data_IF_656832614764
#
_entry.id   IF_656832614764
#
_cell.length_a   1.000
_cell.length_b   1.000
_cell.length_c   1.000
_cell.angle_alpha   90.00
_cell.angle_beta   90.00
_cell.angle_gamma   90.00
#
_symmetry.space_group_name_H-M   'P 1'
#
loop_
_entity.id
_entity.type
_entity.pdbx_description
1 polymer ?
#
# COMPACT_ATOMS: atom_id res chain seq x y z
N UNK A 1 -23.16 -11.46 -21.12
CA UNK A 1 -22.56 -12.15 -22.04
C UNK A 1 -21.39 -10.80 -22.36
N UNK A 2 -20.60 -10.72 -21.52
CA UNK A 2 -19.34 -9.48 -21.16
C UNK A 2 -17.94 -10.59 -22.34
N UNK A 3 -17.91 -9.40 -22.96
CA UNK A 3 -16.47 -10.22 -23.92
C UNK A 3 -15.36 -10.19 -23.19
N UNK A 4 -14.54 -11.89 -23.42
CA UNK A 4 -13.90 -11.98 -22.73
C UNK A 4 -12.48 -11.37 -23.65
N UNK A 5 -11.50 -10.58 -22.85
CA UNK A 5 -10.33 -10.46 -23.51
C UNK A 5 -9.63 -11.63 -23.60
N UNK A 6 -9.27 -11.61 -24.79
CA UNK A 6 -8.32 -12.95 -25.15
C UNK A 6 -7.32 -13.00 -24.15
N UNK A 7 -7.12 -13.81 -23.53
CA UNK A 7 -5.32 -14.34 -22.94
C UNK A 7 -4.30 -14.71 -23.84
N UNK A 8 -3.31 -13.44 -24.17
CA UNK A 8 -2.76 -14.40 -25.16
C UNK A 8 -1.51 -14.89 -24.56
N UNK A 9 -1.63 -16.13 -24.73
CA UNK A 9 -0.64 -17.00 -24.26
C UNK A 9 0.68 -17.39 -24.70
N UNK A 10 1.25 -16.70 -24.17
CA UNK A 10 3.11 -16.38 -24.97
C UNK A 10 3.74 -17.54 -24.35
N UNK A 11 4.32 -18.42 -25.68
CA UNK A 11 5.50 -19.75 -25.57
C UNK A 11 6.12 -19.44 -24.26
N UNK A 12 5.99 -20.88 -23.31
CA UNK A 12 7.01 -20.33 -22.06
C UNK A 12 8.51 -19.91 -22.58
N UNK A 13 9.04 -20.39 -23.51
CA UNK A 13 10.76 -20.17 -24.22
C UNK A 13 10.66 -18.48 -24.21
N UNK A 14 9.76 -17.48 -24.54
CA UNK A 14 9.69 -16.59 -24.76
C UNK A 14 9.26 -15.04 -23.39
N UNK A 15 9.06 -15.96 -22.16
CA UNK A 15 8.28 -14.91 -21.24
C UNK A 15 9.98 -14.26 -20.34
N UNK A 16 9.59 -13.19 -20.53
CA UNK A 16 10.53 -12.13 -19.15
C UNK A 16 10.47 -13.20 -18.18
N UNK A 17 11.93 -13.49 -18.03
CA UNK A 17 12.34 -13.85 -16.41
C UNK A 17 12.91 -12.76 -15.75
N UNK A 18 11.51 -12.93 -14.57
CA UNK A 18 11.51 -11.57 -13.55
C UNK A 18 11.90 -12.16 -12.13
N UNK A 19 13.32 -11.74 -11.56
CA UNK A 19 12.94 -11.72 -10.03
C UNK A 19 12.95 -11.08 -9.27
N UNK A 20 11.89 -11.05 -8.43
CA UNK A 20 10.92 -10.15 -7.27
C UNK A 20 11.94 -10.18 -6.01
N UNK A 21 12.99 -9.05 -5.47
CA UNK A 21 13.69 -9.24 -3.85
C UNK A 21 12.87 -8.06 -3.09
N UNK A 22 11.92 -8.74 -2.36
CA UNK A 22 10.96 -8.72 -0.92
C UNK A 22 11.91 -8.74 -0.26
N UNK A 23 11.44 -7.99 1.07
CA UNK A 23 11.97 -8.27 2.54
C UNK A 23 11.25 -9.26 3.61
N UNK A 24 10.01 -9.62 3.15
CA UNK A 24 9.08 -10.83 3.29
C UNK A 24 8.23 -10.97 2.69
N UNK A 25 7.50 -12.78 2.74
CA UNK A 25 6.42 -13.22 1.97
C UNK A 25 5.18 -13.24 2.80
N UNK A 26 4.58 -13.86 2.71
CA UNK A 26 3.51 -14.58 2.99
C UNK A 26 3.71 -15.82 4.17
N UNK A 27 3.36 -16.42 5.54
CA UNK A 27 2.80 -15.67 5.82
C UNK A 27 2.70 -14.31 6.88
N UNK A 28 4.05 -13.93 6.66
CA UNK A 28 4.28 -12.27 7.16
C UNK A 28 3.51 -11.55 6.35
N UNK A 29 2.90 -10.32 7.73
CA UNK A 29 1.59 -9.51 7.32
C UNK A 29 2.69 -8.34 6.94
N UNK A 30 2.11 -7.40 6.35
CA UNK A 30 2.62 -6.12 5.99
C UNK A 30 2.23 -5.55 4.17
N UNK A 31 1.86 -4.00 4.60
CA UNK A 31 1.38 -3.16 3.53
C UNK A 31 2.60 -4.00 1.87
N UNK A 32 3.99 -4.22 2.22
CA UNK A 32 4.85 -4.17 1.17
C UNK A 32 4.70 -6.08 0.66
N UNK A 33 4.86 -6.65 1.71
CA UNK A 33 4.13 -8.13 1.92
C UNK A 33 2.89 -8.39 0.70
N UNK A 34 1.91 -7.90 1.17
CA UNK A 34 0.56 -8.06 0.43
C UNK A 34 0.62 -7.50 -0.86
N UNK A 35 1.53 -6.41 -1.16
CA UNK A 35 1.56 -5.75 -2.51
C UNK A 35 2.51 -6.46 -3.08
N UNK A 36 3.32 -7.43 -2.73
CA UNK A 36 4.74 -8.49 -3.53
C UNK A 36 3.72 -9.61 -3.97
N UNK A 37 3.03 -10.21 -2.86
CA UNK A 37 1.92 -11.43 -3.44
C UNK A 37 0.85 -10.86 -4.44
N UNK A 38 0.46 -9.89 -3.99
CA UNK A 38 -0.73 -9.50 -4.91
C UNK A 38 -0.19 -9.66 -6.47
N UNK A 39 1.08 -8.77 -6.66
CA UNK A 39 1.61 -8.25 -7.82
C UNK A 39 2.17 -9.99 -8.55
N UNK A 40 2.52 -10.64 -7.50
CA UNK A 40 3.55 -12.00 -7.83
C UNK A 40 2.07 -13.03 -8.50
N UNK A 41 1.53 -12.89 -7.73
CA UNK A 41 -0.38 -13.71 -8.36
C UNK A 41 -0.44 -13.82 -9.57
N UNK A 42 -0.63 -12.04 -9.99
CA UNK A 42 -1.04 -11.86 -11.37
C UNK A 42 -0.29 -11.90 -12.41
N UNK A 43 1.32 -11.89 -11.75
CA UNK A 43 2.67 -11.75 -12.91
C UNK A 43 2.76 -13.58 -13.32
N UNK A 44 2.98 -14.29 -12.48
CA UNK A 44 2.95 -15.45 -12.87
C UNK A 44 2.43 -16.21 -13.77
N UNK A 45 1.69 -16.19 -14.38
CA UNK A 45 1.13 -16.63 -15.71
C UNK A 45 1.43 -15.94 -16.82
N UNK A 46 2.23 -14.43 -16.80
CA UNK A 46 2.62 -13.55 -17.97
C UNK A 46 4.09 -13.71 -17.64
N UNK A 47 5.09 -14.02 -16.91
CA UNK A 47 5.97 -13.82 -17.26
C UNK A 47 6.72 -14.97 -16.26
N UNK A 48 8.37 -15.60 -16.48
CA UNK A 48 9.11 -16.29 -15.72
C UNK A 48 9.16 -15.59 -14.27
N UNK A 49 8.58 -15.82 -13.49
CA UNK A 49 8.39 -15.07 -12.12
C UNK A 49 9.36 -16.17 -10.62
N UNK A 50 10.21 -15.61 -10.28
CA UNK A 50 10.93 -15.81 -8.82
C UNK A 50 10.39 -14.97 -7.98
N UNK A 51 10.53 -14.93 -7.01
CA UNK A 51 10.45 -14.22 -5.23
C UNK A 51 11.44 -14.99 -4.81
N UNK A 52 12.50 -14.03 -4.37
CA UNK A 52 13.44 -14.23 -2.84
C UNK A 52 13.22 -13.07 -2.08
N UNK A 53 12.86 -13.81 -0.94
CA UNK A 53 12.93 -13.00 0.62
C UNK A 53 13.82 -13.65 1.51
N UNK A 54 13.81 -12.77 2.61
CA UNK A 54 14.12 -13.09 4.28
C UNK A 54 13.55 -13.90 4.79
N UNK A 55 13.95 -15.25 5.50
CA UNK A 55 13.26 -16.37 5.84
C UNK A 55 13.01 -15.57 7.56
N UNK A 56 11.87 -15.90 8.29
CA UNK A 56 12.29 -16.00 9.73
C UNK A 56 13.65 -16.70 10.40
N UNK A 57 13.48 -17.92 10.06
CA UNK A 57 14.68 -18.57 10.71
C UNK A 57 15.91 -18.39 9.58
N UNK A 58 17.25 -19.05 10.27
CA UNK A 58 18.08 -19.64 9.83
C UNK A 58 18.54 -20.47 8.40
N UNK A 59 17.67 -21.49 8.07
CA UNK A 59 17.62 -22.06 7.22
C UNK A 59 17.28 -21.87 5.90
N UNK A 60 17.40 -21.55 4.81
CA UNK A 60 16.70 -21.38 3.53
C UNK A 60 15.95 -22.09 2.72
N UNK A 61 14.94 -22.20 2.50
CA UNK A 61 13.59 -23.09 1.91
C UNK A 61 13.36 -22.47 0.76
N UNK A 62 12.52 -23.16 -0.49
CA UNK A 62 11.88 -23.04 -1.57
C UNK A 62 11.17 -24.17 -1.59
N UNK A 63 9.73 -22.60 -1.81
CA UNK A 63 8.69 -23.35 -1.93
C UNK A 63 7.64 -23.09 -2.83
N UNK A 64 6.30 -22.91 -3.29
CA UNK A 64 5.41 -23.02 -3.97
C UNK A 64 4.42 -22.69 -2.77
N UNK A 65 4.21 -20.88 -2.95
CA UNK A 65 3.37 -20.51 -2.44
C UNK A 65 1.92 -19.73 -3.30
N UNK A 66 0.98 -20.42 -3.39
CA UNK A 66 -0.52 -19.75 -4.45
C UNK A 66 0.29 -19.85 -5.82
N UNK A 67 1.11 -20.99 -6.21
CA UNK A 67 1.81 -21.28 -7.66
C UNK A 67 2.77 -20.11 -7.58
N UNK A 68 3.16 -19.22 -7.00
CA UNK A 68 4.62 -18.55 -6.83
C UNK A 68 5.87 -19.17 -6.52
N UNK A 69 7.06 -19.15 -7.22
CA UNK A 69 7.97 -20.08 -6.99
C UNK A 69 9.31 -18.78 -5.72
N UNK A 70 9.27 -18.92 -4.36
CA UNK A 70 9.46 -18.23 -3.45
C UNK A 70 10.27 -18.89 -2.91
N UNK A 71 11.75 -18.31 -2.74
CA UNK A 71 13.19 -18.77 -2.11
C UNK A 71 13.28 -17.71 -0.79
N UNK A 72 12.60 -18.69 0.44
CA UNK A 72 13.02 -18.00 1.66
C UNK A 72 14.44 -17.88 2.16
N UNK A 73 15.37 -16.75 1.99
CA UNK A 73 17.02 -16.91 2.57
C UNK A 73 16.93 -16.42 3.75
N UNK A 74 17.79 -17.55 4.71
CA UNK A 74 18.28 -17.85 5.76
C UNK A 74 18.65 -16.47 6.32
N UNK A 75 18.00 -16.07 7.62
CA UNK A 75 18.37 -15.19 8.02
C UNK A 75 19.43 -15.46 9.25
N UNK A 76 20.82 -14.70 9.52
CA UNK A 76 21.63 -14.51 10.53
C UNK A 76 20.93 -13.18 11.99
N UNK A 77 20.39 -12.44 11.77
CA UNK A 77 19.86 -11.66 12.23
C UNK A 77 19.11 -10.65 11.87
N UNK A 78 18.24 -9.79 12.77
CA UNK A 78 18.05 -8.42 12.06
C UNK A 78 19.11 -7.23 12.75
N UNK A 79 19.04 -6.23 11.87
CA UNK A 79 19.85 -4.95 11.96
C UNK A 79 19.05 -3.62 11.44
N UNK A 80 18.13 -3.24 12.96
CA UNK A 80 17.38 -1.88 12.49
C UNK A 80 16.36 -2.55 12.18
N UNK A 81 15.56 -3.74 12.21
CA UNK A 81 14.56 -4.25 11.44
C UNK A 81 14.75 -4.63 9.61
N UNK A 82 15.98 -4.73 9.50
CA UNK A 82 16.54 -5.03 8.41
C UNK A 82 16.85 -6.55 8.36
N UNK A 83 16.72 -7.71 7.86
CA UNK A 83 16.83 -9.16 8.22
C UNK A 83 18.46 -9.08 7.41
N UNK A 84 19.58 -9.73 7.68
CA UNK A 84 20.93 -10.17 7.60
C UNK A 84 20.49 -11.36 7.10
N UNK A 85 20.80 -11.19 5.59
CA UNK A 85 20.92 -12.56 4.71
C UNK A 85 22.17 -12.89 3.73
N UNK A 86 23.20 -13.38 4.33
CA UNK A 86 24.42 -13.42 3.42
C UNK A 86 24.33 -14.30 2.00
N UNK A 87 23.40 -15.05 2.49
CA UNK A 87 23.32 -16.51 1.09
C UNK A 87 22.84 -15.66 0.11
N UNK A 88 22.01 -14.02 0.35
CA UNK A 88 21.19 -13.35 -0.48
C UNK A 88 21.97 -13.07 -1.77
N UNK A 89 23.23 -12.50 -1.64
CA UNK A 89 24.01 -12.43 -2.56
C UNK A 89 24.08 -13.43 -3.61
N UNK A 90 24.49 -14.16 -3.35
CA UNK A 90 24.57 -16.13 -4.15
C UNK A 90 22.91 -16.25 -4.46
N UNK A 91 21.92 -16.42 -4.37
CA UNK A 91 20.69 -16.24 -4.75
C UNK A 91 20.29 -15.68 -5.68
N UNK A 92 20.96 -14.14 -5.60
CA UNK A 92 20.82 -13.18 -6.85
C UNK A 92 21.74 -13.41 -7.91
N UNK A 93 23.22 -13.56 -7.87
CA UNK A 93 24.20 -13.70 -8.18
C UNK A 93 24.10 -14.88 -9.35
N UNK A 94 23.17 -16.01 -8.98
CA UNK A 94 22.82 -17.45 -9.19
C UNK A 94 21.50 -17.53 -10.32
N UNK A 95 20.91 -16.40 -9.88
CA UNK A 95 19.32 -15.83 -10.69
C UNK A 95 19.87 -15.80 -12.03
N UNK A 96 18.52 -16.60 -12.98
CA UNK A 96 18.85 -16.64 -14.63
C UNK A 96 17.30 -15.52 -14.80
N UNK A 97 17.89 -14.10 -14.46
CA UNK A 97 16.28 -13.19 -14.69
C UNK A 97 17.17 -11.81 -15.51
N UNK A 98 16.15 -11.33 -16.09
CA UNK A 98 16.39 -10.24 -17.50
C UNK A 98 16.38 -9.15 -16.97
N UNK A 99 14.95 -9.04 -15.53
CA UNK A 99 15.74 -7.60 -14.84
C UNK A 99 15.28 -8.85 -13.30
N UNK A 100 16.04 -7.33 -12.54
CA UNK A 100 15.87 -7.64 -10.66
C UNK A 100 15.25 -6.56 -10.06
N UNK A 101 14.31 -6.91 -9.71
CA UNK A 101 12.71 -5.99 -9.11
C UNK A 101 13.10 -5.98 -7.73
N UNK A 102 13.83 -4.73 -7.29
CA UNK A 102 13.98 -4.34 -5.80
C UNK A 102 12.73 -4.02 -5.35
N UNK A 103 12.01 -4.72 -4.23
CA UNK A 103 11.19 -3.56 -3.44
C UNK A 103 11.82 -3.16 -1.92
N UNK A 104 11.78 -1.72 -2.31
CA UNK A 104 12.34 -0.80 -1.42
C UNK A 104 11.33 -0.23 -0.40
N UNK A 105 11.47 -0.11 1.22
CA UNK A 105 13.00 -0.13 2.19
C UNK A 105 13.54 -1.78 2.67
N UNK A 106 14.35 -2.24 1.45
CA UNK A 106 14.62 -3.31 1.83
C UNK A 106 16.80 -3.49 1.23
N UNK A 107 17.10 -2.36 2.33
CA UNK A 107 19.02 -2.21 2.06
C UNK A 107 19.88 -3.36 2.12
N UNK A 108 19.18 -4.48 2.81
CA UNK A 108 20.13 -5.72 2.41
C UNK A 108 20.10 -6.21 1.02
N UNK A 109 18.47 -6.32 0.85
CA UNK A 109 18.57 -6.16 -0.97
C UNK A 109 19.12 -5.78 -1.70
N UNK A 110 19.50 -4.24 -1.58
CA UNK A 110 20.22 -3.18 -2.29
C UNK A 110 22.20 -3.71 -2.13
N UNK A 111 22.64 -4.10 -0.80
CA UNK A 111 24.09 -4.22 -0.83
C UNK A 111 23.93 -5.74 -1.51
N UNK A 112 23.03 -6.55 -1.46
CA UNK A 112 23.25 -8.56 -2.25
C UNK A 112 23.26 -7.94 -3.40
N UNK A 113 22.33 -7.02 -4.06
CA UNK A 113 22.33 -6.99 -5.37
C UNK A 113 23.53 -6.54 -5.83
N UNK A 114 23.69 -5.56 -5.63
CA UNK A 114 25.36 -4.73 -5.73
C UNK A 114 26.02 -5.36 -5.62
N UNK A 115 26.64 -6.36 -4.62
CA UNK A 115 27.62 -7.28 -4.48
C UNK A 115 27.30 -8.71 -5.24
N UNK A 116 26.64 -8.68 -6.10
CA UNK A 116 26.05 -10.04 -6.50
C UNK A 116 27.07 -10.25 -8.28
N UNK A 117 27.27 -8.67 -8.25
CA UNK A 117 27.66 -8.53 -10.28
C UNK A 117 26.53 -8.86 -11.14
N UNK A 118 25.55 -9.06 -10.62
CA UNK A 118 24.18 -9.74 -11.86
C UNK A 118 23.95 -8.77 -12.69
N UNK A 119 23.60 -8.88 -13.84
CA UNK A 119 24.08 -8.05 -15.13
C UNK A 119 22.47 -7.86 -15.76
N UNK A 120 21.40 -8.44 -15.07
CA UNK A 120 19.69 -8.11 -15.57
C UNK A 120 19.20 -6.57 -15.36
N UNK A 121 18.38 -5.94 -15.75
CA UNK A 121 18.50 -4.68 -15.71
C UNK A 121 17.49 -4.64 -13.78
N UNK A 122 17.74 -3.55 -13.52
CA UNK A 122 17.51 -3.04 -12.26
C UNK A 122 15.93 -2.35 -12.01
N UNK A 123 14.90 -2.46 -11.42
CA UNK A 123 13.80 -1.89 -11.08
C UNK A 123 13.54 -1.96 -9.92
N UNK A 124 13.26 -1.09 -9.41
CA UNK A 124 12.77 -0.43 -7.76
C UNK A 124 11.26 -0.48 -7.77
N UNK A 125 10.40 -0.92 -6.92
CA UNK A 125 9.01 -0.09 -6.42
C UNK A 125 9.99 0.60 -5.22
N UNK A 126 9.35 1.68 -5.16
CA UNK A 126 10.02 2.82 -3.80
C UNK A 126 8.38 2.53 -2.88
N UNK A 127 8.53 1.88 -1.61
CA UNK A 127 7.02 2.14 -0.75
C UNK A 127 7.30 3.18 -0.03
N UNK A 128 8.36 3.33 0.45
CA UNK A 128 8.56 4.29 1.57
C UNK A 128 10.06 4.74 2.05
N UNK A 129 10.16 6.21 2.20
CA UNK A 129 11.01 6.47 2.86
C UNK A 129 11.39 5.94 4.32
N UNK A 130 12.89 5.49 4.60
CA UNK A 130 13.28 5.08 5.98
C UNK A 130 13.11 6.40 6.72
N UNK A 131 12.05 6.47 7.41
CA UNK A 131 11.96 7.70 8.63
C UNK A 131 12.28 7.46 9.58
N UNK A 132 12.12 6.25 10.14
CA UNK A 132 12.48 6.28 12.50
C UNK A 132 13.95 6.05 12.42
N UNK A 133 14.84 5.02 11.43
CA UNK A 133 16.28 5.07 11.67
C UNK A 133 16.98 6.42 10.97
N UNK A 134 16.72 7.63 10.79
CA UNK A 134 17.56 8.80 10.54
C UNK A 134 19.08 8.64 10.24
N UNK A 135 19.72 8.07 11.45
CA UNK A 135 21.04 8.12 11.29
C UNK A 135 21.60 6.74 10.26
N UNK A 136 20.83 5.88 10.51
CA UNK A 136 21.25 4.66 9.48
C UNK A 136 21.04 4.94 8.18
N UNK A 137 19.71 5.39 7.61
CA UNK A 137 18.92 6.32 6.58
C UNK A 137 20.48 7.05 5.73
N UNK A 138 21.00 7.98 6.78
CA UNK A 138 21.63 9.01 6.35
C UNK A 138 23.09 8.27 5.79
N UNK A 139 23.76 7.54 6.98
CA UNK A 139 24.79 6.79 6.63
C UNK A 139 24.88 5.76 5.33
N UNK A 140 23.52 5.11 4.93
CA UNK A 140 23.24 4.01 3.69
C UNK A 140 22.48 4.96 2.92
N UNK A 141 22.40 6.59 2.26
CA UNK A 141 22.09 6.52 1.75
C UNK A 141 22.96 7.49 0.69
N UNK A 142 24.07 7.33 0.35
CA UNK A 142 25.59 6.90 -0.93
C UNK A 142 24.84 6.29 -1.61
N UNK A 143 25.34 4.86 -1.08
CA UNK A 143 24.83 3.35 -1.52
C UNK A 143 23.42 3.23 -2.24
N UNK A 144 22.77 3.92 -1.48
CA UNK A 144 21.12 4.11 -1.86
C UNK A 144 20.87 4.79 -3.39
N UNK A 145 21.81 6.06 -3.47
CA UNK A 145 21.86 6.67 -4.56
C UNK A 145 22.64 5.68 -6.08
N UNK A 146 23.97 5.56 -5.29
CA UNK A 146 24.67 4.93 -6.17
C UNK A 146 24.12 3.69 -6.77
N UNK A 147 22.88 3.09 -6.11
CA UNK A 147 21.72 1.91 -6.70
C UNK A 147 20.50 2.33 -7.25
N UNK A 148 20.19 3.79 -7.03
CA UNK A 148 19.35 4.73 -7.99
C UNK A 148 19.44 4.83 -9.08
N UNK A 149 20.93 5.21 -9.43
CA UNK A 149 21.87 5.42 -10.77
C UNK A 149 22.12 4.31 -11.56
N UNK A 150 22.08 3.56 -11.35
CA UNK A 150 22.08 2.11 -12.03
C UNK A 150 20.52 1.78 -12.10
N UNK A 151 20.01 1.87 -11.76
CA UNK A 151 18.53 1.34 -11.81
C UNK A 151 17.67 2.03 -13.44
N UNK A 152 17.27 1.43 -14.08
CA UNK A 152 16.29 1.63 -15.09
C UNK A 152 15.15 2.24 -15.26
N UNK A 153 14.08 1.79 -13.85
CA UNK A 153 13.13 2.18 -13.79
C UNK A 153 12.60 2.72 -12.00
N UNK A 154 11.83 3.63 -11.63
CA UNK A 154 11.40 3.54 -10.09
C UNK A 154 10.39 3.54 -10.24
N UNK A 155 9.39 2.64 -9.77
CA UNK A 155 7.76 2.64 -9.82
C UNK A 155 7.96 3.03 -8.45
N UNK A 156 6.63 4.38 -8.55
CA UNK A 156 6.34 4.74 -7.38
C UNK A 156 4.33 4.83 -7.08
N UNK A 157 3.87 4.93 -5.78
CA UNK A 157 2.28 4.61 -6.12
C UNK A 157 1.65 5.94 -6.51
N UNK A 158 2.53 7.31 -5.97
CA UNK A 158 1.81 9.08 -6.05
C UNK A 158 2.91 9.57 -6.90
N UNK A 159 2.33 10.51 -7.66
CA UNK A 159 2.70 11.73 -7.99
C UNK A 159 3.21 12.36 -6.41
N UNK A 160 2.23 12.63 -5.94
CA UNK A 160 2.68 13.40 -4.48
C UNK A 160 3.49 12.75 -3.73
N UNK A 161 4.22 11.34 -3.90
CA UNK A 161 4.82 11.15 -2.99
C UNK A 161 6.46 10.93 -3.88
N UNK A 162 6.40 11.52 -4.81
CA UNK A 162 7.60 11.64 -5.88
C UNK A 162 8.20 13.12 -5.40
N UNK A 163 7.05 13.87 -5.45
CA UNK A 163 7.53 16.14 -4.52
C UNK A 163 8.13 15.44 -3.13
N UNK A 164 7.23 14.94 -2.57
CA UNK A 164 7.46 14.47 -1.20
C UNK A 164 8.68 14.14 -0.53
N UNK A 165 9.71 13.53 -1.43
CA UNK A 165 10.61 13.15 -1.42
C UNK A 165 11.83 13.08 -1.60
N UNK A 166 13.04 13.46 -0.82
CA UNK A 166 13.99 14.31 -1.55
C UNK A 166 14.82 13.50 -2.00
N UNK A 167 14.71 12.23 -2.11
CA UNK A 167 15.37 10.75 -3.04
C UNK A 167 15.30 10.76 -4.20
N UNK A 168 13.55 10.72 -4.22
CA UNK A 168 12.53 10.55 -5.44
C UNK A 168 13.19 11.95 -6.20
N UNK A 169 12.66 13.17 -5.64
CA UNK A 169 13.16 14.02 -6.91
C UNK A 169 14.63 13.97 -7.80
N UNK A 170 15.55 13.64 -6.98
CA UNK A 170 16.63 13.50 -7.34
C UNK A 170 16.80 12.83 -8.93
N UNK A 171 15.58 11.46 -9.01
CA UNK A 171 15.46 10.67 -9.54
C UNK A 171 14.09 10.52 -10.36
N UNK A 172 13.68 11.62 -10.48
CA UNK A 172 12.05 11.98 -11.24
C UNK A 172 12.13 11.49 -12.61
N UNK A 173 13.38 11.86 -13.12
CA UNK A 173 13.20 11.57 -14.87
C UNK A 173 13.19 9.69 -14.61
N UNK A 174 13.52 9.40 -13.75
CA UNK A 174 13.00 7.19 -13.95
C UNK A 174 12.01 7.28 -12.82
N UNK A 175 11.13 8.11 -12.57
CA UNK A 175 10.15 7.57 -11.63
C UNK A 175 9.22 7.02 -12.79
N UNK A 176 8.13 6.24 -12.60
CA UNK A 176 6.83 5.71 -13.43
C UNK A 176 5.77 5.65 -12.47
N UNK A 177 4.82 6.44 -12.59
CA UNK A 177 3.23 5.90 -11.42
C UNK A 177 2.64 5.42 -11.62
N UNK A 178 2.73 4.09 -11.04
CA UNK A 178 2.17 2.79 -10.58
C UNK A 178 1.38 2.68 -9.55
N UNK A 179 -0.34 3.35 -9.68
CA UNK A 179 -0.68 2.85 -8.29
C UNK A 179 -0.96 1.22 -7.40
N UNK A 180 -1.05 1.14 -6.30
CA UNK A 180 -1.18 -0.35 -5.75
C UNK A 180 -2.91 -0.63 -6.61
N UNK A 181 -3.03 -1.29 -6.80
CA UNK A 181 -4.28 -2.41 -6.96
C UNK A 181 -5.08 -3.13 -5.87
N UNK A 182 -5.78 -2.77 -6.00
CA UNK A 182 -6.95 -3.88 -5.12
C UNK A 182 -7.76 -4.71 -5.97
N UNK A 183 -7.87 -6.05 -5.10
CA UNK A 183 -8.96 -6.88 -5.77
C UNK A 183 -10.63 -6.42 -5.46
N UNK A 184 -11.40 -5.73 -6.86
CA UNK A 184 -12.61 -5.27 -6.56
C UNK A 184 -13.68 -6.43 -6.30
N UNK A 185 -13.16 -7.66 -6.81
CA UNK A 185 -14.63 -8.83 -6.44
C UNK A 185 -14.35 -9.19 -5.14
N UNK A 186 -12.97 -9.72 -4.80
CA UNK A 186 -12.68 -9.85 -3.16
C UNK A 186 -13.53 -9.12 -2.28
N UNK A 187 -13.65 -7.21 -2.17
CA UNK A 187 -14.26 -6.58 -1.27
C UNK A 187 -15.99 -6.71 -1.68
N UNK A 188 -16.16 -7.04 -2.74
CA UNK A 188 -17.49 -7.10 -3.06
C UNK A 188 -17.89 -8.49 -2.44
N UNK A 189 -17.38 -9.63 -2.42
CA UNK A 189 -18.07 -10.42 -1.64
C UNK A 189 -17.43 -10.85 -0.62
N UNK A 190 -18.65 -10.69 0.55
CA UNK A 190 -18.81 -10.43 1.43
C UNK A 190 -19.95 -11.26 2.26
N UNK A 191 -19.90 -11.37 3.70
CA UNK A 191 -21.04 -11.72 4.14
C UNK A 191 -22.07 -10.92 4.86
N UNK A 192 -23.23 -10.57 4.19
CA UNK A 192 -24.46 -9.81 4.40
C UNK A 192 -24.77 -9.81 5.64
N UNK A 193 -24.80 -11.04 6.17
CA UNK A 193 -25.36 -10.75 7.63
C UNK A 193 -24.62 -10.47 8.83
N UNK A 194 -23.74 -10.54 8.34
CA UNK A 194 -22.38 -10.45 9.42
C UNK A 194 -22.03 -8.78 9.19
N UNK A 195 -22.41 -8.22 8.19
CA UNK A 195 -22.22 -6.59 8.43
C UNK A 195 -23.93 -5.90 8.78
N UNK A 196 -24.98 -6.91 8.37
CA UNK A 196 -25.81 -5.96 9.23
C UNK A 196 -25.77 -6.65 11.28
N UNK A 197 -24.84 -8.07 11.54
CA UNK A 197 -24.88 -8.34 12.59
C UNK A 197 -23.93 -7.17 13.71
N UNK A 198 -23.03 -6.23 12.56
CA UNK A 198 -21.96 -5.16 12.90
C UNK A 198 -23.21 -4.08 13.59
N UNK A 199 -23.90 -4.16 12.60
CA UNK A 199 -24.57 -2.35 12.33
C UNK A 199 -25.74 -2.87 13.89
N UNK A 200 -25.89 -3.96 14.43
CA UNK A 200 -27.18 -4.00 15.47
C UNK A 200 -26.27 -3.95 16.47
N UNK A 201 -24.98 -4.38 16.47
CA UNK A 201 -24.04 -4.53 17.73
C UNK A 201 -23.64 -2.90 18.03
N UNK A 202 -22.90 -2.35 17.07
CA UNK A 202 -22.70 -1.36 17.45
C UNK A 202 -23.14 -0.20 17.02
N UNK A 203 -24.73 0.11 16.14
CA UNK A 203 -25.40 0.94 15.84
C UNK A 203 -25.54 1.48 14.80
N UNK A 204 -26.37 2.52 13.88
CA UNK A 204 -26.36 2.95 12.82
C UNK A 204 -25.52 3.96 12.79
N UNK A 205 -24.42 4.32 13.23
CA UNK A 205 -23.59 5.18 12.96
C UNK A 205 -21.95 5.00 13.03
N UNK A 206 -21.24 3.93 12.24
CA UNK A 206 -20.11 3.39 12.16
C UNK A 206 -19.33 4.06 11.66
N UNK A 207 -18.04 4.75 12.64
CA UNK A 207 -16.57 5.06 12.22
C UNK A 207 -15.72 4.15 12.06
N UNK A 208 -15.14 3.49 10.98
CA UNK A 208 -14.15 2.93 10.95
C UNK A 208 -12.65 3.13 11.03
N UNK A 209 -11.57 2.61 11.69
CA UNK A 209 -10.31 2.81 11.65
C UNK A 209 -9.75 1.24 11.52
N UNK A 210 -9.10 1.55 10.42
CA UNK A 210 -8.32 0.05 9.95
C UNK A 210 -6.50 0.25 10.16
N UNK A 211 -5.70 -0.68 10.53
CA UNK A 211 -4.11 -0.56 10.40
C UNK A 211 -3.75 -0.83 11.28
N UNK A 212 -2.28 -0.72 11.97
CA UNK A 212 -1.47 -1.00 13.17
C UNK A 212 -1.51 -0.07 13.77
N UNK A 213 -1.62 -0.05 15.33
CA UNK A 213 -1.84 0.48 16.28
C UNK A 213 -0.11 1.02 16.45
N UNK A 214 0.10 2.25 15.84
CA UNK A 214 1.46 2.36 15.76
C UNK A 214 1.52 3.91 15.64
N UNK A 215 2.35 5.27 16.24
CA UNK A 215 2.29 6.34 16.48
C UNK A 215 1.91 7.15 15.09
N UNK A 216 2.48 6.60 13.99
CA UNK A 216 2.05 7.32 12.65
C UNK A 216 1.03 6.96 11.53
N UNK A 217 -0.01 6.20 12.62
CA UNK A 217 -1.70 5.67 11.94
C UNK A 217 -2.39 6.98 12.97
N UNK A 218 -1.76 7.97 13.92
CA UNK A 218 -2.60 8.64 14.79
C UNK A 218 -3.84 8.61 15.33
N UNK A 219 -4.39 7.10 15.56
CA UNK A 219 -5.65 6.74 16.51
C UNK A 219 -5.83 7.42 17.45
N UNK A 220 -4.95 8.15 18.20
CA UNK A 220 -5.13 8.73 19.29
C UNK A 220 -5.76 9.66 18.98
N UNK A 221 -5.46 10.38 17.80
CA UNK A 221 -6.56 12.04 17.51
C UNK A 221 -7.68 11.17 16.73
N UNK A 222 -8.43 10.29 16.25
CA UNK A 222 -9.19 9.38 15.94
C UNK A 222 -10.26 9.02 17.15
N UNK A 223 -9.16 8.47 18.47
CA UNK A 223 -10.00 8.51 19.46
C UNK A 223 -10.65 9.90 20.62
N UNK A 224 -9.69 10.84 20.53
CA UNK A 224 -10.07 12.11 20.42
C UNK A 224 -11.23 13.14 20.01
N UNK A 225 -11.09 12.67 18.43
CA UNK A 225 -12.12 13.18 18.01
C UNK A 225 -13.51 12.93 18.35
N UNK A 226 -13.91 11.51 18.70
CA UNK A 226 -14.74 10.85 19.64
C UNK A 226 -15.49 11.57 20.26
N UNK A 227 -15.09 12.39 21.28
CA UNK A 227 -15.77 13.50 21.91
C UNK A 227 -16.78 13.91 21.56
N UNK A 228 -16.89 14.94 20.69
CA UNK A 228 -17.59 15.48 19.57
C UNK A 228 -18.19 14.67 18.42
N UNK A 229 -18.25 13.32 18.57
CA UNK A 229 -18.96 12.40 17.19
C UNK A 229 -20.09 11.59 18.05
N UNK A 230 -20.86 11.79 18.06
CA UNK A 230 -22.36 10.74 17.88
C UNK A 230 -22.11 9.41 16.96
N UNK A 231 -21.42 8.40 17.48
CA UNK A 231 -21.30 7.20 16.78
C UNK A 231 -20.66 6.47 17.44
N UNK A 232 -20.02 5.09 16.98
CA UNK A 232 -19.56 4.44 17.48
C UNK A 232 -18.16 4.24 16.63
N UNK A 233 -17.06 4.25 17.05
CA UNK A 233 -15.46 3.98 16.36
C UNK A 233 -15.16 2.71 16.75
N UNK A 234 -14.99 2.17 15.71
CA UNK A 234 -13.98 0.40 15.41
C UNK A 234 -12.81 0.75 14.98
N UNK A 235 -11.90 0.55 15.58
CA UNK A 235 -10.19 0.25 14.95
C UNK A 235 -10.12 -1.18 15.29
N UNK A 236 -9.82 -1.65 13.77
CA UNK A 236 -9.21 -2.80 13.56
C UNK A 236 -7.88 -2.96 13.61
N UNK A 237 -6.90 -4.00 14.20
CA UNK A 237 -5.74 -4.27 14.30
C UNK A 237 -5.32 -4.27 15.11
N UNK A 238 -3.86 -4.64 15.32
CA UNK A 238 -3.04 -4.65 16.12
C UNK A 238 -1.81 -3.83 16.56
N UNK A 239 -1.19 -3.19 17.61
CA UNK A 239 -0.11 -2.91 17.47
C UNK A 239 0.38 -2.66 18.96
N UNK A 240 1.70 -1.33 19.54
CA UNK A 240 2.22 -1.36 20.60
C UNK A 240 1.27 -0.41 21.41
N UNK A 241 0.33 0.50 20.56
CA UNK A 241 -0.69 1.58 21.55
C UNK A 241 -1.59 1.30 21.58
N UNK A 242 -2.45 -0.45 21.43
CA UNK A 242 -3.63 -0.90 21.86
C UNK A 242 -3.98 0.00 23.33
N UNK A 243 -2.73 -0.56 24.32
CA UNK A 243 -3.64 -0.40 25.73
C UNK A 243 -3.24 1.22 25.88
N UNK A 244 -2.70 2.19 25.28
CA UNK A 244 -2.58 3.45 25.68
C UNK A 244 -4.21 4.43 24.81
N UNK A 245 -4.57 3.32 23.70
CA UNK A 245 -5.59 3.92 23.33
C UNK A 245 -6.78 3.53 24.04
N UNK A 246 -7.15 2.71 24.60
CA UNK A 246 -7.69 1.73 25.46
C UNK A 246 -7.96 2.96 26.71
N UNK A 247 -6.96 3.87 27.24
CA UNK A 247 -6.71 4.39 28.19
C UNK A 247 -7.19 5.34 28.15
N UNK A 248 -7.16 5.84 26.79
CA UNK A 248 -7.04 7.34 26.26
C UNK A 248 -8.83 7.32 26.12
N UNK A 249 -9.41 6.51 26.00
CA UNK A 249 -10.82 6.03 25.82
C UNK A 249 -11.62 6.32 27.06
N UNK A 250 -10.70 5.85 28.27
CA UNK A 250 -11.44 5.64 29.05
C UNK A 250 -11.53 7.27 30.02
N UNK A 251 -10.08 7.85 29.68
CA UNK A 251 -9.40 9.16 30.43
C UNK A 251 -10.75 9.98 29.61
N UNK A 252 -10.91 10.12 28.52
CA UNK A 252 -11.83 10.89 28.24
C UNK A 252 -13.27 10.66 28.10
N UNK A 253 -13.46 9.32 28.97
CA UNK A 253 -15.04 8.94 28.66
C UNK A 253 -15.78 8.84 27.54
N UNK A 254 -15.35 8.38 26.48
CA UNK A 254 -15.76 7.70 25.21
C UNK A 254 -15.44 5.86 25.28
N UNK A 255 -15.33 5.44 26.52
CA UNK A 255 -14.90 4.21 26.27
C UNK A 255 -16.54 3.07 26.00
N UNK A 256 -17.35 3.77 26.11
CA UNK A 256 -18.28 2.95 25.86
C UNK A 256 -18.80 2.95 24.17
N UNK A 257 -18.27 3.80 23.65
CA UNK A 257 -18.46 3.75 22.00
C UNK A 257 -17.13 4.28 21.20
N UNK A 258 -15.91 3.68 21.81
CA UNK A 258 -14.86 3.01 21.19
C UNK A 258 -14.38 1.15 21.63
N UNK A 259 -14.21 1.29 20.48
CA UNK A 259 -13.56 -0.65 20.63
C UNK A 259 -13.05 -0.58 19.60
N UNK A 260 -12.13 -1.52 20.14
CA UNK A 260 -10.66 -1.53 19.72
C UNK A 260 -10.20 -3.52 19.44
N UNK A 261 -10.57 -3.75 18.18
CA UNK A 261 -10.73 -5.21 17.19
C UNK A 261 -9.23 -5.68 17.16
N UNK A 262 -8.78 -6.70 18.15
CA UNK A 262 -7.17 -7.11 17.28
C UNK A 262 -7.59 -8.16 16.30
N UNK A 263 -8.35 -9.20 16.43
CA UNK A 263 -8.47 -9.98 15.69
C UNK A 263 -9.98 -10.09 14.91
N UNK A 264 -10.11 -10.10 13.59
CA UNK A 264 -11.43 -10.21 13.24
C UNK A 264 -10.81 -11.38 11.90
N UNK A 265 -11.86 -12.42 11.55
CA UNK A 265 -11.66 -13.39 10.51
C UNK A 265 -11.43 -12.62 9.21
N UNK A 266 -12.72 -11.64 8.59
CA UNK A 266 -12.88 -11.32 7.77
C UNK A 266 -13.37 -9.44 7.83
N UNK A 267 -12.15 -8.98 7.33
CA UNK A 267 -12.52 -7.15 7.84
C UNK A 267 -13.71 -6.87 6.75
N UNK A 268 -13.78 -7.30 5.71
CA UNK A 268 -14.96 -6.79 4.72
C UNK A 268 -16.33 -6.40 5.16
N UNK A 269 -16.99 -7.29 6.17
CA UNK A 269 -17.92 -6.86 6.21
C UNK A 269 -18.27 -5.64 7.35
N UNK A 270 -16.89 -4.89 8.02
CA UNK A 270 -16.76 -4.06 8.67
C UNK A 270 -17.00 -2.64 7.79
N UNK A 271 -15.81 -2.76 6.77
CA UNK A 271 -15.91 -1.95 5.80
C UNK A 271 -17.21 -1.28 5.44
N UNK A 272 -18.50 -2.90 4.84
CA UNK A 272 -19.86 -2.36 4.72
C UNK A 272 -20.60 -1.92 5.90
N UNK A 273 -20.61 -2.16 7.10
CA UNK A 273 -20.98 -1.70 7.81
C UNK A 273 -20.93 -0.17 8.15
N UNK A 274 -19.84 0.00 7.87
CA UNK A 274 -19.37 1.34 8.26
C UNK A 274 -20.22 2.67 7.72
N UNK A 275 -20.07 4.12 8.32
CA UNK A 275 -20.63 4.98 7.62
C UNK A 275 -19.67 5.49 6.86
N UNK A 276 -18.41 5.76 7.90
CA UNK A 276 -17.17 6.14 7.06
C UNK A 276 -16.02 5.44 7.53
N UNK A 277 -15.17 5.76 7.14
CA UNK A 277 -13.51 5.39 7.02
C UNK A 277 -12.60 6.93 7.62
N UNK A 278 -11.91 6.53 8.38
CA UNK A 278 -11.15 7.68 8.82
C UNK A 278 -9.74 7.33 8.93
N UNK A 279 -8.95 7.51 8.01
CA UNK A 279 -7.61 7.40 8.00
C UNK A 279 -6.87 8.30 8.83
N UNK A 280 -6.66 8.75 10.38
CA UNK A 280 -5.99 9.61 10.58
C UNK A 280 -4.67 9.64 10.81
N UNK A 281 -3.76 9.36 10.04
CA UNK A 281 -2.55 8.70 9.54
C UNK A 281 -1.84 10.77 9.91
N UNK A 282 -0.63 10.60 10.69
CA UNK A 282 0.46 11.85 10.85
C UNK A 282 1.11 12.65 9.89
N UNK A 283 2.14 10.91 9.70
CA UNK A 283 2.97 11.53 8.92
C UNK A 283 3.47 10.47 7.73
N UNK A 284 4.34 11.31 6.85
CA UNK A 284 4.23 10.17 5.32
C UNK A 284 5.05 9.16 5.17
N UNK A 285 5.17 8.32 6.42
CA UNK A 285 5.34 7.13 6.63
C UNK A 285 4.14 6.05 6.25
N UNK A 286 2.85 6.73 6.38
CA UNK A 286 1.15 6.61 5.49
C UNK A 286 1.64 7.28 4.32
N UNK A 287 2.41 5.72 3.14
CA UNK A 287 2.93 6.41 1.92
C UNK A 287 1.87 6.32 1.15
N UNK A 288 1.10 5.54 1.10
CA UNK A 288 0.08 5.36 0.15
C UNK A 288 -1.69 5.08 0.84
N UNK A 289 -1.92 4.97 2.03
CA UNK A 289 -3.31 3.98 2.69
C UNK A 289 -3.89 3.10 1.68
N UNK A 290 -3.61 1.75 1.70
CA UNK A 290 -4.22 0.78 0.66
C UNK A 290 -5.45 0.72 1.45
N UNK A 291 -5.65 0.61 2.52
CA UNK A 291 -7.09 0.70 3.73
C UNK A 291 -7.78 1.80 3.44
N UNK A 292 -7.74 3.06 2.06
CA UNK A 292 -8.56 3.60 1.62
C UNK A 292 -9.23 3.09 0.25
N UNK A 293 -8.28 2.36 -0.30
CA UNK A 293 -9.07 1.80 -1.28
C UNK A 293 -10.16 0.39 -1.16
N UNK A 294 -9.87 -0.27 -0.05
CA UNK A 294 -11.06 -1.08 0.73
C UNK A 294 -11.59 -0.67 0.83
N UNK A 295 -12.22 0.77 1.65
CA UNK A 295 -13.01 1.14 2.27
C UNK A 295 -13.86 2.04 1.38
N UNK A 296 -12.87 2.53 0.19
CA UNK A 296 -13.77 2.90 -1.04
C UNK A 296 -14.54 2.54 -1.69
N UNK A 297 -13.92 0.99 -2.52
CA UNK A 297 -14.46 -0.57 -3.10
C UNK A 297 -15.54 -0.60 -2.60
N UNK A 298 -15.82 -1.02 -1.49
CA UNK A 298 -16.88 -0.94 -0.57
C UNK A 298 -17.93 0.30 -0.34
N UNK A 299 -17.62 1.16 -0.78
CA UNK A 299 -18.76 2.74 -0.93
C UNK A 299 -18.76 3.21 0.16
N UNK A 300 -18.12 2.90 0.89
CA UNK A 300 -17.82 3.54 2.45
C UNK A 300 -17.10 4.85 2.07
N UNK A 301 -17.70 6.36 2.53
CA UNK A 301 -16.80 7.65 2.45
C UNK A 301 -15.49 7.99 3.18
N UNK A 302 -14.66 8.18 2.65
CA UNK A 302 -13.21 8.12 3.37
C UNK A 302 -12.85 9.66 3.97
N UNK A 303 -12.41 9.64 5.21
CA UNK A 303 -11.86 11.03 5.75
C UNK A 303 -10.30 10.81 6.08
N UNK A 304 -9.73 11.26 5.15
CA UNK A 304 -8.20 11.23 5.44
C UNK A 304 -7.51 12.60 6.27
N UNK A 305 -5.98 12.32 6.35
CA UNK A 305 -5.15 14.01 6.71
C UNK A 305 -4.71 14.01 5.36
N UNK A 306 -4.31 15.77 5.63
CA UNK A 306 -3.69 15.99 4.30
C UNK A 306 -2.01 15.74 4.87
N UNK A 307 -1.45 14.79 3.66
CA UNK A 307 0.39 14.53 3.99
C UNK A 307 1.20 14.79 2.17
N UNK A 308 2.27 14.46 2.99
CA UNK A 308 3.30 14.90 1.37
C UNK A 308 2.94 13.60 1.42
N UNK A 309 2.25 12.71 0.51
CA UNK A 309 2.36 11.27 0.06
C UNK A 309 0.74 10.86 -0.58
N UNK A 310 0.74 9.84 -0.70
CA UNK A 310 -0.24 9.40 -1.63
C UNK A 310 -1.32 9.31 -1.24
N UNK A 311 -1.81 9.32 0.25
CA UNK A 311 -3.04 9.59 0.57
C UNK A 311 -4.22 10.44 0.38
N UNK A 312 -3.68 11.73 -0.03
CA UNK A 312 -4.47 12.43 -1.31
C UNK A 312 -5.05 12.46 -2.42
N UNK A 313 -4.18 11.87 -2.85
CA UNK A 313 -3.80 11.09 -4.10
C UNK A 313 -5.03 9.87 -4.47
N UNK A 314 -4.95 9.19 -3.24
CA UNK A 314 -5.80 8.32 -3.45
C UNK A 314 -7.34 8.46 -3.13
N UNK A 315 -7.33 9.14 -2.07
CA UNK A 315 -8.78 9.83 -1.61
C UNK A 315 -8.94 11.24 -2.12
N UNK A 316 -9.12 12.28 -3.09
CA UNK A 316 -8.90 13.41 -3.47
C UNK A 316 -10.19 14.04 -2.61
N UNK A 317 -10.13 15.02 -2.12
CA UNK A 317 -10.95 16.12 -0.74
C UNK A 317 -12.16 16.35 -2.26
N UNK A 318 -13.27 16.24 -1.80
CA UNK A 318 -14.39 16.56 -2.31
C UNK A 318 -15.10 15.12 -3.33
N UNK A 319 -14.29 14.48 -4.05
CA UNK A 319 -14.54 13.38 -4.92
C UNK A 319 -14.63 11.96 -4.37
N UNK A 320 -13.74 11.58 -3.88
CA UNK A 320 -14.02 10.21 -2.72
C UNK A 320 -13.72 9.98 -1.02
N UNK A 321 -14.03 11.94 -0.60
CA UNK A 321 -13.78 12.00 0.51
C UNK A 321 -13.51 13.11 1.41
N UNK A 322 -13.23 13.27 2.06
CA UNK A 322 -12.64 14.81 3.13
C UNK A 322 -11.21 14.23 2.87
N UNK A 323 -10.64 16.04 3.19
CA UNK A 323 -9.20 15.43 3.83
C UNK A 323 -9.26 16.77 5.17
N UNK A 324 -8.76 16.10 6.30
CA UNK A 324 -8.26 17.30 7.55
C UNK A 324 -6.53 17.68 7.31
N UNK A 325 -6.66 18.60 8.33
CA UNK A 325 -5.53 18.63 8.50
C UNK A 325 -4.39 17.14 9.77
N UNK A 326 -3.56 16.87 9.39
CA UNK A 326 -2.77 15.73 10.33
C UNK A 326 -2.68 16.23 12.06
N UNK A 327 -3.24 15.36 12.41
CA UNK A 327 -3.23 15.69 14.14
C UNK A 327 -3.90 16.77 14.68
N UNK A 328 -4.95 16.78 14.00
CA UNK A 328 -6.29 17.75 13.99
C UNK A 328 -7.63 16.97 14.25
N UNK A 329 -7.71 16.58 16.15
CA UNK A 329 -8.78 16.45 16.27
C UNK A 329 -10.20 16.67 16.32
N UNK A 330 -9.48 18.24 16.16
CA UNK A 330 -11.01 18.79 15.76
C UNK A 330 -11.83 18.86 14.66
N UNK A 331 -11.31 19.09 13.40
CA UNK A 331 -11.06 19.00 12.52
C UNK A 331 -12.24 17.81 11.75
N UNK A 332 -11.08 16.83 12.58
CA UNK A 332 -11.38 14.90 12.38
C UNK A 332 -13.17 14.70 12.78
N UNK A 333 -13.14 15.13 13.97
CA UNK A 333 -14.24 15.04 14.36
C UNK A 333 -15.84 15.76 13.98
N UNK A 334 -15.50 17.13 13.32
CA UNK A 334 -15.97 17.72 12.42
C UNK A 334 -16.70 17.32 11.28
N UNK A 335 -15.66 16.74 10.13
CA UNK A 335 -15.67 15.98 8.88
C UNK A 335 -16.33 14.70 9.29
N UNK A 336 -16.00 13.84 10.47
CA UNK A 336 -16.92 12.54 10.89
C UNK A 336 -18.15 13.39 10.68
N UNK A 337 -18.84 13.98 11.74
CA UNK A 337 -20.40 14.05 12.25
C UNK A 337 -20.96 14.87 10.89
N UNK A 338 -19.90 15.68 9.78
CA UNK A 338 -21.07 16.13 9.01
C UNK A 338 -21.14 15.24 7.64
N UNK A 339 -20.33 13.97 8.14
CA UNK A 339 -20.49 12.74 7.08
C UNK A 339 -21.86 11.97 7.38
N UNK A 340 -21.69 11.70 8.91
CA UNK A 340 -22.79 11.10 9.55
C UNK A 340 -24.28 11.99 9.25
N UNK A 341 -24.16 12.85 9.57
CA UNK A 341 -24.91 13.92 9.59
C UNK A 341 -25.73 14.24 7.64
N UNK A 342 -24.97 14.21 6.82
CA UNK A 342 -25.46 14.17 5.57
C UNK A 342 -25.24 13.12 4.50
N UNK A 343 -26.80 12.10 4.43
CA UNK A 343 -26.52 10.76 3.49
C UNK A 343 -25.97 11.15 2.40
N UNK A 344 -26.48 12.16 1.58
CA UNK A 344 -26.48 12.22 0.30
C UNK A 344 -25.06 12.47 0.08
N UNK A 345 -24.51 13.24 0.68
CA UNK A 345 -23.05 13.61 0.65
C UNK A 345 -22.14 12.16 0.88
N UNK A 346 -22.58 11.78 2.18
CA UNK A 346 -21.70 10.48 2.33
C UNK A 346 -21.88 9.36 1.26
N UNK A 347 -23.52 9.46 0.29
CA UNK A 347 -23.43 8.47 -0.47
C UNK A 347 -23.26 9.03 -2.11
N UNK A 348 -22.65 10.24 -2.26
CA UNK A 348 -22.01 10.96 -3.20
C UNK A 348 -20.57 10.56 -3.13
N UNK A 349 -19.64 11.16 -2.10
CA UNK A 349 -18.46 10.23 -1.88
C UNK A 349 -18.24 9.37 -1.50
N UNK A 350 -19.14 8.12 -1.50
CA UNK A 350 -18.87 6.86 -1.35
C UNK A 350 -18.75 6.36 -3.00
N UNK A 351 -19.81 6.68 -3.54
CA UNK A 351 -19.76 6.49 -5.25
C UNK A 351 -18.27 6.47 -5.96
N UNK A 352 -18.01 8.24 -5.90
CA UNK A 352 -17.00 8.97 -6.44
C UNK A 352 -15.75 7.84 -6.19
N UNK A 353 -15.65 7.26 -4.85
CA UNK A 353 -14.56 6.29 -4.46
C UNK A 353 -14.73 4.71 -5.31
N UNK A 354 -15.91 4.33 -5.28
CA UNK A 354 -16.03 3.12 -5.97
C UNK A 354 -16.01 3.44 -7.36
N UNK A 355 -15.74 4.61 -8.07
CA UNK A 355 -15.85 4.75 -10.01
C UNK A 355 -14.54 4.85 -9.87
N UNK A 356 -13.88 5.78 -9.05
CA UNK A 356 -12.20 6.00 -8.78
C UNK A 356 -11.24 4.75 -8.42
N UNK A 357 -11.67 3.78 -8.06
CA UNK A 357 -11.01 2.27 -7.66
C UNK A 357 -11.19 1.58 -8.57
N UNK A 358 -12.44 1.28 -9.46
CA UNK A 358 -12.85 1.08 -10.74
C UNK A 358 -11.80 1.23 -11.65
N UNK A 359 -12.06 2.61 -11.96
CA UNK A 359 -11.28 3.23 -13.07
C UNK A 359 -9.61 2.94 -12.81
N UNK A 360 -9.30 3.31 -11.48
CA UNK A 360 -7.35 3.63 -11.27
C UNK A 360 -6.78 2.61 -10.85
N UNK A 361 -7.48 1.94 -10.10
CA UNK A 361 -6.57 1.38 -8.83
C UNK A 361 -7.03 -0.32 -8.84
N UNK A 362 -7.52 -0.58 -9.94
CA UNK A 362 -7.68 -2.03 -9.52
C UNK A 362 -6.26 -3.26 -9.98
N UNK A 363 -6.20 -4.24 -9.41
CA UNK A 363 -4.90 -5.22 -9.75
C UNK A 363 -4.55 -5.87 -10.73
N UNK A 364 -5.37 -5.25 -12.15
CA UNK A 364 -5.52 -5.93 -13.42
C UNK A 364 -4.57 -4.33 -13.85
N UNK A 365 -5.14 -3.66 -13.92
CA UNK A 365 -4.53 -2.42 -13.95
C UNK A 365 -3.18 -2.32 -13.68
N UNK A 366 -2.79 -2.18 -12.32
CA UNK A 366 -1.41 -2.42 -11.67
C UNK A 366 -0.63 -3.21 -12.66
N UNK A 367 -1.01 -4.42 -12.87
CA UNK A 367 -0.06 -5.70 -13.26
C UNK A 367 0.24 -4.99 -14.61
N UNK A 368 -1.22 -4.63 -15.47
CA UNK A 368 -0.67 -4.72 -16.76
C UNK A 368 0.27 -3.19 -16.83
N UNK A 369 0.37 -1.89 -15.98
CA UNK A 369 1.24 -1.47 -15.98
C UNK A 369 2.48 -1.62 -15.50
N UNK A 370 2.34 -2.46 -14.84
CA UNK A 370 4.12 -2.93 -14.18
C UNK A 370 5.04 -3.77 -15.91
N UNK A 371 3.88 -4.67 -16.22
CA UNK A 371 4.62 -5.44 -17.49
C UNK A 371 4.89 -4.13 -18.41
N UNK A 372 4.06 -3.58 -18.88
CA UNK A 372 4.40 -2.67 -19.59
C UNK A 372 5.64 -1.88 -19.44
N UNK A 373 5.91 -1.29 -18.17
CA UNK A 373 7.19 -0.93 -17.93
C UNK A 373 8.15 -2.19 -17.91
N UNK A 374 8.53 -3.32 -17.60
CA UNK A 374 8.94 -3.71 -18.09
C UNK A 374 9.61 -4.51 -19.54
N UNK A 375 8.47 -4.36 -20.36
CA UNK A 375 8.58 -4.01 -21.63
C UNK A 375 9.44 -2.90 -22.27
N UNK A 376 9.45 -2.09 -21.85
CA UNK A 376 10.29 -0.75 -21.87
C UNK A 376 11.20 -0.80 -21.85
N UNK A 377 11.58 -0.99 -20.15
CA UNK A 377 13.08 -1.39 -19.72
C UNK A 377 13.88 -2.10 -20.58
N UNK A 378 13.33 -3.30 -20.76
CA UNK A 378 13.90 -4.39 -21.95
C UNK A 378 14.08 -3.77 -23.09
N UNK A 379 13.65 -2.94 -23.82
CA UNK A 379 13.71 -2.50 -25.01
C UNK A 379 14.12 -1.08 -25.00
N UNK A 380 14.84 -0.85 -24.05
CA UNK A 380 15.94 0.85 -23.88
C UNK A 380 15.44 1.86 -23.69
N UNK A 381 13.39 1.74 -24.29
CA UNK A 381 12.88 2.83 -23.48
C UNK A 381 13.05 4.22 -22.44
N UNK A 382 13.28 5.16 -22.55
CA UNK A 382 13.66 6.03 -21.25
C UNK A 382 12.78 6.65 -20.31
N UNK A 383 12.25 6.42 -19.39
CA UNK A 383 10.56 6.39 -18.67
C UNK A 383 10.07 8.02 -18.47
N UNK A 384 10.89 8.69 -18.42
CA UNK A 384 10.58 10.27 -19.46
C UNK A 384 9.69 10.70 -20.39
N UNK A 385 9.84 9.83 -21.22
CA UNK A 385 8.97 9.75 -22.43
C UNK A 385 7.28 9.45 -21.99
N UNK A 386 7.05 9.17 -21.15
CA UNK A 386 5.58 8.47 -20.83
C UNK A 386 5.11 9.36 -19.50
N UNK A 387 5.46 10.02 -18.91
CA UNK A 387 4.89 10.59 -17.50
C UNK A 387 4.31 11.87 -18.00
N UNK A 388 4.28 12.46 -19.31
CA UNK A 388 3.42 13.27 -19.91
C UNK A 388 2.05 13.36 -19.85
N UNK A 389 1.83 12.17 -20.48
CA UNK A 389 0.55 11.47 -20.65
C UNK A 389 -0.56 11.26 -18.92
N UNK A 390 0.47 10.65 -17.59
CA UNK A 390 -0.13 9.97 -16.70
C UNK A 390 -0.07 11.17 -15.90
N UNK A 391 0.40 12.58 -16.00
CA UNK A 391 0.02 13.90 -15.51
C UNK A 391 -1.36 14.39 -16.14
N UNK A 392 -1.51 14.08 -17.24
CA UNK A 392 -3.02 14.52 -17.67
C UNK A 392 -4.53 13.84 -17.10
N UNK A 393 -3.36 12.68 -17.27
CA UNK A 393 -4.39 11.55 -16.40
C UNK A 393 -5.12 11.71 -15.51
N UNK A 394 -4.28 11.97 -14.57
CA UNK A 394 -4.86 12.04 -13.06
C UNK A 394 -4.69 13.69 -12.85
N UNK A 395 -4.49 14.88 -13.41
CA UNK A 395 -5.33 16.20 -13.39
C UNK A 395 -6.74 15.77 -12.73
N UNK A 396 -6.71 16.94 -11.43
CA UNK A 396 -8.09 16.77 -11.17
C UNK A 396 -8.79 17.65 -12.41
N UNK A 397 -10.08 16.89 -12.91
CA UNK A 397 -10.21 17.82 -14.35
C UNK A 397 -11.17 19.16 -13.15
N UNK A 398 -10.44 19.82 -13.71
CA UNK A 398 -11.39 22.01 -13.41
C UNK A 398 -12.47 21.08 -13.90
N UNK A 399 -13.66 21.28 -12.64
CA UNK A 399 -14.85 21.32 -12.72
C UNK A 399 -15.35 22.38 -13.67
N UNK A 400 -16.15 22.40 -14.57
CA UNK A 400 -16.74 24.21 -15.47
C UNK A 400 -17.48 24.78 -14.39
N UNK A 401 -16.69 26.24 -14.01
CA UNK A 401 -17.62 27.32 -13.21
C UNK A 401 -18.74 27.61 -13.51
#
# INVERSE_FOLDING_TARGET
>A
MKPGIARASYPRAARLRILHVGKYFPPYRGGMESHLRILSEELKERVDLRVIVANTSRRTTRELVDGVDVTRVGKLLDVSSAPVCPALVREIARAKADIIHIHWPNPTAVLAYLASGHRGRLVFTYHSDIVRQRKLAVAFMPILRYALKRTAAIIVSSPNYIEGSDVLREFRDRCRVVPFGISVDHFNQYDLSEARRIREVYGPRIVLGVGRMVYYKGFEHLVRAMTNVNGHLLIIGEGPLREYLSRLALDLKVSDRVTLLTEVADIRPYYHAADVFALSSVMRSEAFGIVQLEAMTCGTAVINTRLDSGVTFVSPHGVSGLTVPPADSVALGEAIEQLLNQPDRKKQLGNGGKQRVAREFTVERMTQNTLDLYHEVMHGKRVADFNDDLVLAFSPHTAPR
#
